data_IF_519637210499
#
_entry.id   IF_519637210499
#
_cell.length_a   1.000
_cell.length_b   1.000
_cell.length_c   1.000
_cell.angle_alpha   90.00
_cell.angle_beta   90.00
_cell.angle_gamma   90.00
#
_symmetry.space_group_name_H-M   'P 1'
#
loop_
_entity.id
_entity.type
_entity.pdbx_description
1 polymer ?
#
# COMPACT_ATOMS: atom_id res chain seq x y z
N UNK A 1 -10.49 0.26 8.16
CA UNK A 1 -9.52 0.36 7.53
C UNK A 1 -9.55 -0.50 6.22
N UNK A 2 -10.68 -0.25 5.22
CA UNK A 2 -10.78 -0.71 4.00
C UNK A 2 -9.61 -0.96 2.43
N UNK A 3 -8.61 -0.31 1.98
CA UNK A 3 -8.01 -0.17 1.22
C UNK A 3 -6.56 -0.79 1.87
N UNK A 4 -5.88 -0.90 3.18
CA UNK A 4 -5.14 -1.61 3.23
C UNK A 4 -3.42 -0.98 2.79
N UNK A 5 -3.46 -0.01 1.97
CA UNK A 5 -2.66 0.71 1.85
C UNK A 5 -1.72 1.40 2.58
N UNK A 6 -2.34 2.07 3.70
CA UNK A 6 -1.32 2.63 4.84
C UNK A 6 -0.94 1.16 5.29
N UNK A 7 -0.62 -0.08 5.39
CA UNK A 7 0.21 -1.09 6.13
C UNK A 7 1.42 -0.70 6.49
N UNK A 8 2.10 -0.10 8.25
CA UNK A 8 3.56 -0.30 8.69
C UNK A 8 3.69 -1.34 9.63
N UNK A 9 4.92 -1.67 9.67
CA UNK A 9 5.27 -2.82 10.80
C UNK A 9 5.30 -1.97 12.16
N UNK A 10 4.82 -2.29 12.69
CA UNK A 10 5.03 -1.91 14.33
C UNK A 10 5.82 -3.29 15.50
N UNK A 11 7.20 -2.48 15.95
CA UNK A 11 7.60 -3.58 16.65
C UNK A 11 6.62 -4.59 17.66
N UNK A 12 6.97 -5.70 18.26
CA UNK A 12 6.14 -6.33 18.86
C UNK A 12 4.88 -6.96 18.02
N UNK A 13 3.92 -6.55 16.82
CA UNK A 13 3.50 -6.53 16.56
C UNK A 13 3.53 -8.35 15.41
N UNK A 14 2.59 -8.97 15.12
CA UNK A 14 2.70 -10.21 14.53
C UNK A 14 2.47 -9.60 13.39
N UNK A 15 1.74 -8.77 12.44
CA UNK A 15 1.70 -8.30 11.90
C UNK A 15 1.59 -6.78 11.06
N UNK A 16 1.53 -6.53 10.12
CA UNK A 16 1.63 -4.70 9.66
C UNK A 16 0.06 -4.70 10.19
N UNK A 17 0.06 -3.44 10.84
CA UNK A 17 -0.91 -2.90 11.27
C UNK A 17 -1.28 -1.84 10.31
N UNK A 18 -2.54 -1.09 10.22
CA UNK A 18 -3.09 -0.06 9.39
C UNK A 18 -2.84 1.20 10.00
N UNK A 19 -2.19 2.12 9.43
CA UNK A 19 -1.88 3.18 10.03
C UNK A 19 -2.86 4.38 9.83
N UNK A 20 -3.78 4.14 9.12
CA UNK A 20 -5.05 5.17 9.20
C UNK A 20 -5.72 4.88 10.58
N UNK A 21 -6.21 3.99 11.46
CA UNK A 21 -6.95 3.66 12.30
C UNK A 21 -6.01 3.05 13.55
N UNK A 22 -5.05 2.63 13.44
CA UNK A 22 -3.99 2.04 14.88
C UNK A 22 -3.50 3.04 15.82
N UNK A 23 -4.47 3.07 16.93
CA UNK A 23 -3.83 4.00 17.77
C UNK A 23 -2.73 3.89 18.63
N UNK A 24 -2.43 4.96 18.22
CA UNK A 24 -0.77 5.52 19.28
C UNK A 24 -0.71 5.60 20.44
N UNK A 25 0.41 4.40 21.06
CA UNK A 25 1.06 4.17 22.38
C UNK A 25 2.04 4.64 22.81
N UNK A 26 2.74 4.60 23.91
CA UNK A 26 3.81 5.21 24.09
C UNK A 26 5.07 4.45 24.03
N UNK A 27 5.87 4.57 23.64
CA UNK A 27 7.15 4.10 23.02
C UNK A 27 6.85 3.12 21.75
N UNK A 28 5.75 3.40 21.25
CA UNK A 28 5.79 2.75 20.18
C UNK A 28 6.36 2.99 18.59
N UNK A 29 7.41 1.85 18.61
CA UNK A 29 8.10 1.70 17.44
C UNK A 29 7.41 1.42 16.19
N UNK A 30 7.04 2.53 14.98
CA UNK A 30 6.84 2.61 13.75
C UNK A 30 7.70 2.06 12.72
N UNK A 31 7.69 1.42 11.95
CA UNK A 31 8.33 1.10 10.85
C UNK A 31 7.93 1.35 9.35
N UNK A 32 8.32 2.13 8.51
CA UNK A 32 6.96 2.22 7.23
C UNK A 32 7.91 1.70 6.27
N UNK A 33 8.89 2.24 5.92
CA UNK A 33 9.65 1.25 4.81
C UNK A 33 10.89 0.17 5.14
N UNK A 34 9.86 -0.79 5.86
CA UNK A 34 10.93 -2.00 6.54
C UNK A 34 10.17 -2.84 5.41
N UNK A 35 11.06 -3.92 5.15
CA UNK A 35 10.44 -5.33 4.00
C UNK A 35 9.15 -5.75 4.16
N UNK A 36 8.42 -6.30 5.09
CA UNK A 36 7.18 -6.61 5.62
C UNK A 36 6.51 -5.74 5.31
N UNK A 37 6.45 -4.49 5.71
CA UNK A 37 5.25 -3.55 5.30
C UNK A 37 5.49 -3.13 3.88
N UNK A 38 6.91 -2.82 3.12
CA UNK A 38 6.31 -3.19 2.00
C UNK A 38 5.68 -4.26 0.74
N UNK A 39 6.39 -5.16 1.35
CA UNK A 39 5.49 -6.83 0.77
C UNK A 39 4.33 -6.50 1.05
N UNK A 40 3.71 -6.35 2.16
CA UNK A 40 2.16 -6.20 2.24
C UNK A 40 1.72 -5.31 1.52
N UNK A 41 2.08 -3.88 1.76
CA UNK A 41 1.53 -2.83 0.62
C UNK A 41 1.57 -3.10 -1.34
N UNK A 42 2.58 -3.83 -1.21
CA UNK A 42 2.55 -4.53 -2.68
C UNK A 42 1.51 -5.72 -3.07
N UNK A 43 1.50 -6.98 -2.31
CA UNK A 43 0.03 -7.19 -2.41
C UNK A 43 -1.01 -7.15 -2.49
N UNK A 44 -1.62 -5.66 -1.55
CA UNK A 44 -2.66 -5.34 -2.06
C UNK A 44 -2.73 -3.96 -3.12
N UNK A 45 -1.34 -3.92 -3.34
CA UNK A 45 -1.19 -3.16 -4.82
C UNK A 45 -2.05 -4.08 -6.38
N UNK A 46 -1.18 -5.49 -5.81
CA UNK A 46 -1.45 -6.86 -6.62
C UNK A 46 -2.72 -7.26 -6.83
N UNK A 47 -3.32 -6.89 -5.81
CA UNK A 47 -5.20 -7.61 -5.28
C UNK A 47 -5.95 -5.90 -6.55
N UNK A 48 -5.49 -5.13 -6.13
CA UNK A 48 -6.02 -3.87 -6.69
C UNK A 48 -6.25 -3.91 -8.28
N UNK A 49 -4.99 -4.48 -8.81
CA UNK A 49 -4.62 -4.77 -10.37
C UNK A 49 -5.28 -5.73 -11.07
N UNK A 50 -5.20 -6.62 -10.03
CA UNK A 50 -5.79 -8.18 -10.84
C UNK A 50 -7.55 -7.80 -11.67
N UNK A 51 -8.09 -6.93 -11.15
CA UNK A 51 -9.36 -6.44 -11.46
C UNK A 51 -9.47 -5.50 -12.26
N UNK A 52 -8.29 -4.37 -12.28
CA UNK A 52 -8.60 -3.29 -12.60
C UNK A 52 -7.93 -3.19 -13.81
N UNK A 53 -8.94 -2.91 -14.69
CA UNK A 53 -9.30 -2.83 -16.28
C UNK A 53 -7.79 -1.74 -17.19
N UNK A 54 -6.99 -2.37 -17.98
CA UNK A 54 -5.75 -2.18 -18.78
C UNK A 54 -6.18 -0.99 -19.51
N UNK A 55 -7.26 0.28 -18.82
CA UNK A 55 -8.22 1.61 -19.88
C UNK A 55 -7.26 2.84 -19.71
N UNK A 56 -6.14 3.24 -18.74
CA UNK A 56 -5.18 4.26 -18.61
C UNK A 56 -5.00 4.95 -19.64
N UNK A 57 -4.82 4.51 -20.96
CA UNK A 57 -4.74 5.12 -22.38
C UNK A 57 -5.69 6.29 -22.70
N UNK A 58 -7.17 6.16 -22.29
CA UNK A 58 -7.97 6.29 -22.37
C UNK A 58 -9.32 6.77 -20.90
N UNK A 59 -8.19 6.57 -19.90
CA UNK A 59 -8.61 6.93 -18.56
C UNK A 59 -8.65 8.43 -18.46
N UNK A 60 -9.74 9.13 -18.02
CA UNK A 60 -9.60 10.64 -18.26
C UNK A 60 -8.22 11.14 -16.86
N UNK A 61 -8.10 10.44 -15.89
CA UNK A 61 -7.79 10.30 -14.71
C UNK A 61 -5.79 10.00 -14.79
N UNK A 62 -5.44 9.50 -15.76
CA UNK A 62 -4.35 8.88 -16.38
C UNK A 62 -3.16 10.21 -15.87
N UNK A 63 -2.21 10.09 -15.62
CA UNK A 63 -1.17 11.04 -14.80
C UNK A 63 -1.14 11.71 -13.84
N UNK A 64 -2.87 11.42 -13.14
CA UNK A 64 -3.19 12.31 -12.46
C UNK A 64 -4.02 11.11 -11.17
N UNK A 65 -3.52 9.67 -11.39
CA UNK A 65 -4.25 8.84 -10.83
C UNK A 65 -3.76 8.35 -9.63
N UNK A 66 -4.26 8.45 -8.41
CA UNK A 66 -2.98 7.85 -7.60
C UNK A 66 -2.92 6.51 -7.22
N UNK A 67 -3.61 5.76 -7.41
CA UNK A 67 -3.14 4.16 -8.02
C UNK A 67 -2.38 4.02 -8.61
N UNK A 68 -2.12 4.74 -9.77
CA UNK A 68 -0.75 4.77 -10.66
C UNK A 68 0.48 5.15 -10.14
N UNK A 69 0.75 6.15 -9.31
CA UNK A 69 1.62 6.81 -8.28
C UNK A 69 2.00 5.80 -7.29
N UNK A 70 1.11 5.16 -6.71
CA UNK A 70 1.45 4.30 -5.53
C UNK A 70 1.69 2.79 -6.40
N UNK A 71 1.34 2.16 -7.49
CA UNK A 71 2.35 1.25 -8.32
C UNK A 71 3.54 1.51 -8.74
N UNK A 72 3.74 2.68 -9.39
CA UNK A 72 4.89 3.17 -9.66
C UNK A 72 5.73 3.42 -8.47
N UNK A 73 5.65 3.74 -7.14
CA UNK A 73 6.54 3.81 -6.15
C UNK A 73 6.91 2.89 -5.33
N UNK A 74 5.94 1.45 -5.31
CA UNK A 74 6.33 0.69 -4.36
C UNK A 74 5.37 -1.01 -4.88
N UNK A 75 4.86 -0.85 -6.47
CA UNK A 75 4.09 -1.45 -6.36
C UNK A 75 5.08 -3.17 -7.17
N UNK A 76 4.55 -4.08 -7.99
CA UNK A 76 5.24 -5.49 -8.19
C UNK A 76 5.82 -4.56 -9.57
N UNK A 77 7.55 -5.42 -10.18
CA UNK A 77 8.21 -4.34 -11.22
C UNK A 77 7.72 -4.73 -12.51
N UNK A 78 6.94 -5.43 -12.52
CA UNK A 78 6.24 -6.27 -13.47
C UNK A 78 4.55 -6.46 -13.53
N UNK A 79 3.75 -6.07 -14.43
CA UNK A 79 2.59 -6.45 -14.48
C UNK A 79 2.43 -6.66 -16.06
#
# INVERSE_FOLDING_TARGET
>A
AMCRLCLVEVEGAPKPMPGCVTTVAEGQVVRTQSSEALKHRRGVLEFYLVNHPLDCPICDMSGECYLQDYVHAEGPAHG
#
